data_IF_672551201548
#
_entry.id   IF_672551201548
#
_cell.length_a   1.000
_cell.length_b   1.000
_cell.length_c   1.000
_cell.angle_alpha   90.00
_cell.angle_beta   90.00
_cell.angle_gamma   90.00
#
_symmetry.space_group_name_H-M   'P 1'
#
loop_
_entity.id
_entity.type
_entity.pdbx_description
1 polymer ?
#
# COMPACT_ATOMS: atom_id res chain seq x y z
N UNK A 1 38.81 46.36 -30.30
CA UNK A 1 39.96 45.80 -29.78
C UNK A 1 39.27 44.73 -28.96
N UNK A 2 40.10 42.88 -29.08
CA UNK A 2 39.37 42.26 -28.30
C UNK A 2 39.64 41.63 -27.09
N UNK A 3 39.06 41.67 -25.87
CA UNK A 3 39.83 41.28 -24.40
C UNK A 3 40.35 39.69 -24.67
N UNK A 4 41.58 39.59 -23.84
CA UNK A 4 41.71 38.33 -24.07
C UNK A 4 41.21 37.29 -22.39
N UNK A 5 40.91 36.49 -22.95
CA UNK A 5 40.39 35.80 -21.83
C UNK A 5 40.53 34.44 -21.52
N UNK A 6 42.06 34.41 -20.67
CA UNK A 6 42.87 33.06 -20.56
C UNK A 6 42.10 32.35 -19.35
N UNK A 7 42.17 31.06 -19.14
CA UNK A 7 41.15 30.57 -18.46
C UNK A 7 41.69 30.03 -16.63
N UNK A 8 42.18 30.31 -15.81
CA UNK A 8 42.89 29.70 -14.61
C UNK A 8 42.17 28.25 -14.30
N UNK A 9 43.89 27.67 -14.30
CA UNK A 9 43.36 26.26 -14.09
C UNK A 9 42.86 25.91 -12.49
N UNK A 10 41.74 24.97 -12.40
CA UNK A 10 41.45 24.30 -10.99
C UNK A 10 42.72 23.30 -10.46
N UNK A 11 42.86 23.57 -9.17
CA UNK A 11 43.43 22.74 -8.46
C UNK A 11 43.55 21.11 -8.28
N UNK A 12 43.74 20.44 -9.06
CA UNK A 12 43.43 18.92 -9.27
C UNK A 12 43.08 18.07 -7.66
N UNK A 13 42.25 17.48 -7.03
CA UNK A 13 41.49 16.23 -6.12
C UNK A 13 42.64 16.20 -5.59
N UNK A 14 43.56 15.51 -6.82
CA UNK A 14 44.50 14.65 -5.74
C UNK A 14 45.98 15.29 -5.10
N UNK A 15 45.74 16.68 -5.19
CA UNK A 15 47.03 17.45 -4.21
C UNK A 15 45.77 17.52 -2.63
N UNK A 16 45.19 17.58 -2.60
CA UNK A 16 44.25 18.32 -1.31
C UNK A 16 44.78 17.04 -0.47
N UNK A 17 44.73 15.62 -1.00
CA UNK A 17 44.84 14.63 0.29
C UNK A 17 46.09 14.24 0.66
N UNK A 18 47.25 15.04 -0.01
CA UNK A 18 48.57 14.53 0.15
C UNK A 18 49.16 16.08 1.62
N UNK A 19 48.40 16.56 1.97
CA UNK A 19 48.81 17.43 2.88
C UNK A 19 48.47 16.98 4.53
N UNK A 20 47.89 16.34 4.20
CA UNK A 20 46.87 16.09 6.00
C UNK A 20 48.38 14.47 6.64
N UNK A 21 49.95 14.51 6.30
CA UNK A 21 50.48 13.31 6.72
C UNK A 21 51.87 13.86 6.87
N UNK A 22 51.59 14.85 7.99
CA UNK A 22 53.70 15.50 8.39
C UNK A 22 53.27 16.18 9.33
N UNK A 23 53.09 15.69 10.89
CA UNK A 23 52.82 16.98 12.03
C UNK A 23 53.58 15.96 13.39
N UNK A 24 55.04 15.38 13.48
CA UNK A 24 55.82 15.66 13.92
C UNK A 24 55.32 14.68 15.62
N UNK A 25 55.46 13.02 15.92
CA UNK A 25 55.38 12.62 17.76
C UNK A 25 56.55 14.17 18.42
N UNK A 26 55.72 13.89 19.54
CA UNK A 26 56.71 14.03 20.54
C UNK A 26 56.56 13.04 21.31
N UNK A 27 58.11 12.08 21.99
CA UNK A 27 57.95 11.44 23.07
C UNK A 27 57.61 12.12 24.24
N UNK A 28 57.19 11.17 25.38
CA UNK A 28 57.54 11.95 26.89
C UNK A 28 55.73 11.08 27.64
N UNK A 29 56.02 10.34 28.42
CA UNK A 29 55.35 10.31 29.91
C UNK A 29 54.00 9.49 30.23
N UNK A 30 54.24 8.26 30.56
CA UNK A 30 53.57 7.44 30.96
C UNK A 30 52.32 7.98 32.02
N UNK A 31 51.47 8.49 31.54
CA UNK A 31 49.91 8.56 32.20
C UNK A 31 48.58 7.56 31.90
N UNK A 32 48.17 7.13 33.43
CA UNK A 32 47.29 6.10 32.68
C UNK A 32 45.86 6.73 31.93
N UNK A 33 45.69 5.88 31.10
CA UNK A 33 44.29 6.28 30.29
C UNK A 33 43.05 5.39 30.64
N UNK A 34 42.99 6.34 31.38
CA UNK A 34 41.04 6.61 31.48
C UNK A 34 40.46 6.57 30.69
N UNK A 35 40.68 5.14 29.55
CA UNK A 35 39.69 5.09 28.40
C UNK A 35 38.19 5.72 28.63
N UNK A 36 37.87 7.41 28.58
CA UNK A 36 36.50 7.73 28.93
C UNK A 36 35.86 6.54 27.36
N UNK A 37 34.67 6.04 27.84
CA UNK A 37 34.03 5.50 26.52
C UNK A 37 32.80 6.61 26.30
N UNK A 38 33.26 7.07 24.34
CA UNK A 38 31.97 8.09 24.46
C UNK A 38 31.08 7.04 24.31
N UNK A 39 29.70 8.08 24.67
CA UNK A 39 28.79 7.24 24.58
C UNK A 39 28.40 6.58 23.00
N UNK A 40 28.42 5.22 23.35
CA UNK A 40 27.67 4.74 21.59
C UNK A 40 26.61 5.60 21.54
N UNK A 41 26.93 6.39 20.28
CA UNK A 41 25.22 7.39 20.13
C UNK A 41 24.18 5.56 19.15
N UNK A 42 23.51 5.61 20.57
CA UNK A 42 22.42 4.61 19.68
C UNK A 42 21.68 5.62 18.06
N UNK A 43 22.00 5.06 18.05
CA UNK A 43 20.81 5.40 16.30
C UNK A 43 19.89 4.94 16.47
N UNK A 44 18.97 5.78 16.60
CA UNK A 44 17.22 5.81 16.89
C UNK A 44 16.83 5.18 15.57
N UNK A 45 16.53 3.43 15.82
CA UNK A 45 16.27 3.25 14.30
C UNK A 45 15.29 3.61 13.61
N UNK A 46 15.80 3.21 12.36
CA UNK A 46 15.04 3.90 11.34
C UNK A 46 13.95 3.37 11.11
N UNK A 47 12.62 4.04 10.77
CA UNK A 47 11.45 3.95 10.98
C UNK A 47 11.23 2.85 9.86
N UNK A 48 10.51 1.26 9.82
CA UNK A 48 9.85 0.38 8.76
C UNK A 48 8.98 1.39 7.91
N UNK A 49 10.17 2.02 6.40
CA UNK A 49 8.94 2.42 5.51
C UNK A 49 8.07 0.96 5.13
N UNK A 50 7.05 1.32 5.03
CA UNK A 50 5.55 0.66 4.05
C UNK A 50 4.80 1.29 3.54
N UNK A 51 4.40 0.93 1.64
CA UNK A 51 4.29 1.40 0.43
C UNK A 51 2.62 1.17 1.25
N UNK A 52 2.19 2.41 0.62
CA UNK A 52 0.87 2.02 0.43
C UNK A 52 0.16 3.63 -0.65
N UNK A 53 -0.82 3.16 -1.35
CA UNK A 53 -1.66 3.80 -2.08
C UNK A 53 -2.70 4.71 -1.09
N UNK A 54 -3.05 5.91 -1.66
CA UNK A 54 -4.20 6.92 -0.89
C UNK A 54 -5.78 6.18 -1.16
N UNK A 55 -5.89 5.08 -0.94
CA UNK A 55 -7.30 4.69 -0.89
C UNK A 55 -7.29 3.68 0.33
N UNK A 56 -8.90 3.60 0.63
CA UNK A 56 -9.07 3.23 1.64
C UNK A 56 -9.11 1.94 2.07
N UNK A 57 -8.79 1.00 1.04
CA UNK A 57 -8.33 -0.55 1.18
C UNK A 57 -7.10 -0.44 2.13
N UNK A 58 -5.83 0.69 2.42
CA UNK A 58 -5.32 0.77 3.17
C UNK A 58 -4.87 1.47 4.64
N UNK A 59 -6.40 1.59 4.62
CA UNK A 59 -6.90 2.96 5.97
C UNK A 59 -6.19 1.99 7.16
N UNK A 60 -6.02 0.34 7.22
CA UNK A 60 -5.40 0.39 8.67
C UNK A 60 -4.05 0.37 8.77
N UNK A 61 -3.00 0.71 7.69
CA UNK A 61 -1.60 1.10 8.07
C UNK A 61 -1.60 2.78 8.79
N UNK A 62 -2.41 3.99 8.10
CA UNK A 62 -2.06 5.11 8.52
C UNK A 62 -2.54 5.20 10.18
N UNK A 63 -3.46 4.39 10.27
CA UNK A 63 -4.06 4.03 11.96
C UNK A 63 -2.95 3.35 12.58
N UNK A 64 -2.06 2.46 12.27
CA UNK A 64 -1.14 1.40 12.94
C UNK A 64 0.17 2.68 13.25
N UNK A 65 0.16 3.00 11.98
CA UNK A 65 1.01 3.91 12.25
C UNK A 65 1.14 5.56 13.10
N UNK A 66 -0.02 5.71 13.38
CA UNK A 66 -0.10 7.07 14.42
C UNK A 66 -0.42 6.09 15.89
N UNK A 67 -1.22 5.05 16.25
CA UNK A 67 -1.13 4.03 17.42
C UNK A 67 0.19 3.68 17.62
N UNK A 68 1.19 3.42 16.95
CA UNK A 68 2.43 2.90 17.41
C UNK A 68 3.44 4.32 17.82
N UNK A 69 3.24 4.82 16.89
CA UNK A 69 3.83 6.79 17.58
C UNK A 69 3.07 6.68 19.00
N UNK A 70 1.97 7.25 18.90
CA UNK A 70 1.37 7.28 20.38
C UNK A 70 1.70 6.14 21.67
N UNK A 71 1.64 5.20 21.33
CA UNK A 71 2.09 4.03 21.80
C UNK A 71 3.43 4.52 22.61
N UNK A 72 4.77 4.99 21.58
CA UNK A 72 5.92 4.85 21.91
C UNK A 72 6.03 6.16 22.68
N UNK A 73 5.42 7.08 22.37
CA UNK A 73 5.50 8.31 22.83
C UNK A 73 4.59 8.63 24.40
N UNK A 74 3.90 7.32 24.80
CA UNK A 74 3.60 6.97 25.80
C UNK A 74 4.26 6.27 26.87
N UNK A 75 5.20 5.70 26.11
CA UNK A 75 6.16 4.63 26.71
C UNK A 75 7.30 5.29 27.24
N UNK A 76 7.80 5.43 28.62
CA UNK A 76 8.89 6.09 29.70
C UNK A 76 9.67 5.19 30.18
N UNK A 77 9.70 3.59 29.81
CA UNK A 77 10.47 2.43 29.97
C UNK A 77 11.81 2.72 29.31
N UNK A 78 11.83 3.59 27.70
CA UNK A 78 13.11 3.83 27.13
C UNK A 78 13.61 2.82 26.03
N UNK A 79 13.05 1.16 26.31
CA UNK A 79 13.63 0.37 25.12
C UNK A 79 13.16 0.57 23.49
N UNK A 80 13.96 0.31 23.22
CA UNK A 80 13.91 0.56 21.86
C UNK A 80 12.47 -0.05 21.06
N UNK A 81 11.74 1.16 20.54
CA UNK A 81 10.30 1.42 19.70
C UNK A 81 10.41 0.74 18.76
N UNK A 82 9.87 -0.08 18.34
CA UNK A 82 9.79 -0.33 16.22
C UNK A 82 8.44 1.12 16.42
N UNK A 83 8.91 1.43 15.39
CA UNK A 83 8.05 2.66 14.20
C UNK A 83 7.75 2.27 13.25
N UNK A 84 6.98 2.72 12.50
CA UNK A 84 6.13 2.46 11.35
C UNK A 84 6.42 3.88 10.62
N UNK A 85 6.49 4.18 8.83
CA UNK A 85 6.13 5.03 8.65
C UNK A 85 5.47 4.73 7.22
N UNK A 86 4.18 5.41 6.98
CA UNK A 86 3.42 5.42 5.87
C UNK A 86 4.45 5.88 4.31
N UNK A 87 4.99 5.07 3.38
CA UNK A 87 5.26 5.83 2.13
C UNK A 87 4.32 5.83 1.05
N UNK A 88 3.83 7.10 0.60
CA UNK A 88 2.78 7.28 -0.50
C UNK A 88 3.32 7.16 -1.93
N UNK A 89 2.50 6.43 -2.92
CA UNK A 89 2.52 6.01 -3.89
C UNK A 89 1.05 6.04 -4.74
N UNK A 90 1.55 6.08 -6.11
CA UNK A 90 0.10 6.60 -7.19
C UNK A 90 -0.48 5.46 -7.57
N UNK A 91 0.53 4.49 -7.37
CA UNK A 91 0.05 2.94 -8.41
C UNK A 91 1.00 1.77 -7.61
N UNK A 92 0.59 0.63 -8.17
CA UNK A 92 1.28 -0.69 -7.58
C UNK A 92 2.40 -0.89 -8.36
N UNK A 93 2.66 -0.39 -9.88
CA UNK A 93 3.93 -1.24 -10.52
C UNK A 93 4.74 -0.12 -9.65
N UNK A 94 4.74 1.23 -8.96
CA UNK A 94 5.96 1.76 -8.48
C UNK A 94 5.98 1.09 -7.06
N UNK A 95 5.10 0.79 -6.61
CA UNK A 95 5.35 -0.07 -4.83
C UNK A 95 5.65 -1.22 -5.48
N UNK A 96 5.87 -2.23 -6.47
CA UNK A 96 6.44 -2.97 -6.70
C UNK A 96 7.76 -3.25 -6.99
N UNK A 97 8.12 -1.96 -7.90
CA UNK A 97 9.36 -1.64 -7.95
C UNK A 97 10.42 -1.10 -6.97
N UNK A 98 9.49 -0.14 -5.99
CA UNK A 98 9.99 -0.40 -5.04
C UNK A 98 10.57 -0.98 -3.89
N UNK A 99 9.44 -1.85 -4.06
CA UNK A 99 9.81 -3.28 -2.98
C UNK A 99 11.04 -4.40 -3.31
N UNK A 100 11.23 -4.45 -4.98
CA UNK A 100 11.80 -5.28 -5.46
C UNK A 100 13.18 -4.29 -5.08
N UNK A 101 13.41 -3.02 -5.28
CA UNK A 101 14.88 -2.57 -5.14
C UNK A 101 14.92 -2.40 -3.75
N UNK A 102 14.15 -3.06 -2.58
CA UNK A 102 14.45 -2.80 -1.76
C UNK A 102 14.33 -1.49 -0.83
N UNK A 103 13.90 -0.43 -1.47
CA UNK A 103 13.81 0.71 -1.15
C UNK A 103 12.69 1.03 0.04
N UNK A 104 11.37 0.30 0.11
CA UNK A 104 10.95 0.06 1.10
C UNK A 104 10.58 -1.93 1.35
N UNK A 105 10.51 -2.10 2.90
CA UNK A 105 10.52 -3.64 2.96
C UNK A 105 9.62 -4.17 2.83
N UNK A 106 8.14 -3.56 2.73
CA UNK A 106 6.54 -3.69 3.20
C UNK A 106 6.16 -2.63 2.54
N UNK A 107 4.65 -3.47 2.16
CA UNK A 107 3.97 -2.81 0.97
C UNK A 107 2.38 -3.35 1.67
N UNK A 108 1.24 -2.74 1.16
CA UNK A 108 0.26 -3.25 0.62
C UNK A 108 0.10 -2.85 -0.81
N UNK A 109 -0.28 -4.23 -1.20
CA UNK A 109 -0.05 -4.73 -2.56
C UNK A 109 -1.58 -5.55 -2.88
N UNK A 110 -1.09 -5.99 -4.73
CA UNK A 110 -2.43 -6.24 -4.58
C UNK A 110 -2.30 -8.13 -4.51
N UNK A 111 -3.58 -8.72 -4.15
CA UNK A 111 -2.85 -10.09 -3.82
C UNK A 111 -2.52 -11.58 -5.02
N UNK A 112 -3.11 -11.19 -6.52
CA UNK A 112 -2.66 -11.92 -7.72
C UNK A 112 -1.06 -11.03 -8.00
N UNK A 113 -0.88 -9.98 -7.72
CA UNK A 113 0.84 -9.73 -8.33
C UNK A 113 1.47 -10.24 -7.28
N UNK A 114 1.52 -10.57 -5.79
CA UNK A 114 2.23 -10.48 -4.96
C UNK A 114 2.21 -12.23 -5.48
N UNK A 115 1.42 -13.16 -5.77
CA UNK A 115 1.18 -14.42 -6.43
C UNK A 115 2.51 -14.71 -7.97
N UNK A 116 2.08 -13.10 -8.70
CA UNK A 116 3.24 -13.35 -9.95
C UNK A 116 4.53 -13.12 -9.55
N UNK A 117 4.61 -12.47 -8.37
CA UNK A 117 5.72 -11.97 -7.97
C UNK A 117 6.94 -13.25 -7.02
N UNK A 118 6.15 -13.98 -6.91
CA UNK A 118 6.72 -15.79 -5.80
C UNK A 118 6.73 -16.75 -7.31
N UNK A 119 5.61 -16.38 -8.35
CA UNK A 119 5.71 -17.61 -9.58
C UNK A 119 7.46 -17.16 -9.93
N UNK A 120 7.44 -15.61 -10.10
CA UNK A 120 8.72 -15.46 -10.33
C UNK A 120 10.85 -15.08 -9.32
N UNK A 121 9.77 -15.96 -8.71
CA UNK A 121 10.65 -16.19 -7.67
C UNK A 121 11.39 -14.74 -6.93
N UNK A 122 10.36 -14.01 -6.53
CA UNK A 122 10.60 -12.80 -6.18
C UNK A 122 10.30 -12.58 -4.66
N UNK A 123 11.39 -12.43 -3.14
CA UNK A 123 11.40 -12.87 -1.97
C UNK A 123 10.12 -11.92 -1.06
N UNK A 124 8.96 -12.22 -1.43
CA UNK A 124 8.43 -11.92 -0.66
C UNK A 124 7.17 -12.62 -0.13
N UNK A 125 6.45 -11.74 1.12
CA UNK A 125 5.37 -12.80 1.55
C UNK A 125 4.11 -12.09 2.04
N UNK A 126 2.94 -12.26 1.82
CA UNK A 126 1.86 -11.91 2.26
C UNK A 126 2.17 -12.27 3.56
N UNK A 127 1.34 -11.66 4.78
CA UNK A 127 1.59 -11.58 6.33
C UNK A 127 0.36 -11.05 7.04
N UNK A 128 -0.99 -10.40 6.18
CA UNK A 128 -2.17 -9.82 6.38
C UNK A 128 -2.87 -9.51 4.90
N UNK A 129 -4.15 -9.56 5.47
CA UNK A 129 -5.01 -8.82 4.85
C UNK A 129 -4.83 -7.26 5.90
N UNK A 130 -5.15 -6.54 4.27
CA UNK A 130 -5.19 -5.05 4.56
C UNK A 130 -7.21 -4.35 5.47
N UNK A 131 -8.20 -5.10 4.16
CA UNK A 131 -9.30 -4.42 4.20
C UNK A 131 -10.13 -5.93 3.55
N UNK A 132 -11.61 -5.83 3.39
CA UNK A 132 -12.24 -6.70 2.94
C UNK A 132 -13.31 -5.65 1.79
N UNK A 133 -13.87 -5.74 0.94
CA UNK A 133 -14.33 -5.23 -0.19
C UNK A 133 -13.97 -3.83 -0.61
N UNK A 134 -15.02 -2.81 -0.57
CA UNK A 134 -14.16 -1.64 -1.11
C UNK A 134 -13.97 -1.32 -2.90
N UNK A 135 -14.40 -2.34 -3.90
CA UNK A 135 -14.14 -1.74 -5.37
C UNK A 135 -15.51 -1.44 -5.53
N UNK A 136 -15.39 -0.95 -6.78
CA UNK A 136 -16.47 0.03 -7.13
C UNK A 136 -16.60 -0.40 -8.77
N UNK A 137 -17.65 -0.38 -9.59
CA UNK A 137 -17.85 -0.01 -11.25
C UNK A 137 -18.58 1.35 -11.25
N UNK A 138 -17.81 2.27 -11.93
CA UNK A 138 -18.04 3.78 -11.60
C UNK A 138 -18.62 4.06 -13.16
N UNK A 139 -19.90 4.27 -13.86
CA UNK A 139 -20.19 4.97 -14.95
C UNK A 139 -20.89 6.79 -14.61
N UNK A 140 -20.67 7.28 -15.68
CA UNK A 140 -21.66 8.49 -15.99
C UNK A 140 -23.02 8.85 -15.26
N UNK A 141 -23.52 9.29 -14.83
CA UNK A 141 -24.53 9.74 -14.43
C UNK A 141 -25.76 10.26 -15.41
N UNK A 142 -25.33 10.62 -16.75
CA UNK A 142 -26.24 10.90 -17.71
C UNK A 142 -25.69 9.71 -18.95
N UNK A 143 -25.25 8.64 -18.53
CA UNK A 143 -25.17 7.68 -19.63
C UNK A 143 -26.57 5.98 -19.61
N UNK A 144 -26.92 6.40 -20.38
CA UNK A 144 -27.97 5.03 -20.47
C UNK A 144 -27.09 3.62 -20.25
N UNK A 145 -26.16 3.39 -19.38
CA UNK A 145 -25.35 1.97 -19.03
C UNK A 145 -26.34 1.84 -17.70
N UNK A 146 -27.27 0.79 -17.73
CA UNK A 146 -27.49 0.00 -17.03
C UNK A 146 -27.01 -1.53 -16.59
N UNK A 147 -26.39 -1.89 -17.68
CA UNK A 147 -26.04 -3.06 -17.57
C UNK A 147 -24.70 -3.59 -18.14
N UNK A 148 -24.23 -4.67 -17.82
CA UNK A 148 -22.88 -4.52 -18.23
C UNK A 148 -22.51 -5.02 -20.24
N UNK A 149 -23.87 -4.99 -20.39
CA UNK A 149 -23.75 -5.31 -21.90
C UNK A 149 -23.91 -3.86 -22.46
N UNK A 150 -24.19 -2.64 -22.00
CA UNK A 150 -24.38 -1.49 -22.19
C UNK A 150 -23.31 -0.47 -22.72
N UNK A 151 -22.10 -1.74 -22.19
CA UNK A 151 -20.60 -1.47 -22.17
C UNK A 151 -19.80 -2.27 -23.22
N UNK A 152 -20.74 -2.58 -24.22
CA UNK A 152 -20.07 -3.70 -25.36
C UNK A 152 -19.21 -2.76 -26.21
N UNK A 153 -18.40 -2.76 -26.42
CA UNK A 153 -16.94 -1.76 -27.07
C UNK A 153 -16.27 -0.44 -26.41
N UNK A 154 -16.87 -0.37 -24.96
CA UNK A 154 -16.69 0.75 -24.46
C UNK A 154 -15.47 0.90 -23.87
N UNK A 155 -14.84 1.88 -23.19
CA UNK A 155 -13.60 1.47 -22.47
C UNK A 155 -13.76 1.96 -21.47
N UNK A 156 -12.65 0.97 -20.43
CA UNK A 156 -13.43 0.71 -19.04
C UNK A 156 -11.71 0.53 -18.62
N UNK A 157 -11.52 1.65 -17.66
CA UNK A 157 -10.55 1.47 -16.70
C UNK A 157 -10.54 1.26 -15.69
N UNK A 158 -9.15 -0.03 -15.68
CA UNK A 158 -8.72 -0.58 -14.50
C UNK A 158 -7.52 -0.05 -13.71
N UNK A 159 -7.01 -0.56 -12.31
CA UNK A 159 -5.58 -0.19 -12.01
C UNK A 159 -4.37 -1.20 -12.54
N UNK A 160 -4.79 -2.36 -12.62
CA UNK A 160 -3.67 -3.18 -13.16
C UNK A 160 -4.37 -4.33 -13.72
N UNK A 161 -4.20 -5.85 -14.91
CA UNK A 161 -4.64 -6.99 -15.21
C UNK A 161 -4.32 -7.65 -14.00
N UNK A 162 -3.66 -6.89 -12.90
CA UNK A 162 -3.01 -7.75 -11.67
C UNK A 162 -3.69 -7.60 -10.24
N UNK A 163 -4.50 -6.28 -11.01
CA UNK A 163 -5.33 -5.91 -9.75
C UNK A 163 -6.97 -7.24 -9.27
N UNK A 164 -7.13 -7.16 -8.33
CA UNK A 164 -8.84 -7.75 -7.97
C UNK A 164 -9.50 -7.12 -8.79
N UNK A 165 -9.52 -5.81 -8.45
CA UNK A 165 -10.46 -4.76 -9.33
C UNK A 165 -10.87 -5.65 -10.88
N UNK A 166 -9.75 -5.82 -11.47
CA UNK A 166 -9.83 -6.49 -12.89
C UNK A 166 -11.24 -7.72 -12.85
N UNK A 167 -10.15 -8.87 -11.91
CA UNK A 167 -11.01 -9.87 -11.63
C UNK A 167 -12.43 -9.88 -11.40
N UNK A 168 -13.10 -8.86 -10.43
CA UNK A 168 -14.29 -8.36 -10.15
C UNK A 168 -14.87 -7.67 -11.80
N UNK A 169 -14.47 -7.16 -12.35
CA UNK A 169 -14.76 -6.53 -13.73
C UNK A 169 -15.13 -7.73 -14.23
N UNK A 170 -13.93 -8.66 -14.70
CA UNK A 170 -14.48 -10.22 -15.37
C UNK A 170 -15.88 -10.86 -15.02
N UNK A 171 -15.81 -10.48 -13.74
CA UNK A 171 -17.10 -11.45 -13.24
C UNK A 171 -18.27 -10.83 -13.28
N UNK A 172 -18.49 -9.43 -13.17
CA UNK A 172 -19.77 -8.57 -13.50
C UNK A 172 -19.82 -8.62 -15.12
N UNK A 173 -18.96 -8.70 -15.99
CA UNK A 173 -19.03 -9.07 -17.40
C UNK A 173 -19.49 -10.68 -17.94
N UNK A 174 -18.92 -11.65 -17.62
CA UNK A 174 -19.05 -13.06 -17.53
C UNK A 174 -20.96 -13.30 -16.83
N UNK A 175 -21.64 -12.35 -15.72
CA UNK A 175 -22.79 -12.73 -15.53
C UNK A 175 -23.53 -12.60 -16.56
N UNK A 176 -23.11 -11.81 -17.73
CA UNK A 176 -23.95 -11.22 -18.92
C UNK A 176 -23.62 -11.66 -19.71
N UNK A 177 -22.55 -12.97 -19.88
CA UNK A 177 -22.04 -13.47 -21.21
C UNK A 177 -21.22 -12.97 -22.20
N UNK A 178 -20.47 -11.84 -21.09
CA UNK A 178 -19.94 -10.91 -21.67
C UNK A 178 -18.05 -11.87 -21.71
N UNK A 179 -17.10 -11.08 -21.99
CA UNK A 179 -15.45 -11.22 -21.75
C UNK A 179 -15.28 -9.97 -22.08
N UNK A 180 -13.52 -9.94 -21.19
CA UNK A 180 -12.88 -8.58 -21.73
C UNK A 180 -12.58 -8.35 -22.80
N UNK A 181 -12.74 -9.42 -24.02
CA UNK A 181 -12.71 -8.77 -25.45
C UNK A 181 -13.88 -8.30 -25.91
N UNK A 182 -14.92 -8.47 -25.59
CA UNK A 182 -16.22 -7.33 -25.29
C UNK A 182 -16.00 -6.01 -25.38
N UNK A 183 -14.89 -5.46 -24.36
CA UNK A 183 -14.63 -4.19 -24.21
C UNK A 183 -13.20 -3.62 -24.13
N UNK A 184 -13.32 -2.50 -24.02
CA UNK A 184 -12.25 -2.23 -24.53
C UNK A 184 -11.07 -1.90 -23.13
N UNK A 185 -10.10 -2.71 -22.27
CA UNK A 185 -9.81 -2.29 -21.22
C UNK A 185 -8.39 -1.32 -21.01
N UNK A 186 -8.77 0.14 -20.44
CA UNK A 186 -7.58 0.61 -20.35
C UNK A 186 -7.03 0.86 -18.84
N UNK A 187 -5.76 0.28 -18.66
CA UNK A 187 -4.71 0.59 -17.49
C UNK A 187 -4.70 1.83 -17.09
N UNK A 188 -4.62 2.53 -15.61
CA UNK A 188 -4.58 3.81 -15.29
C UNK A 188 -4.06 4.31 -13.93
N UNK A 189 -3.81 4.92 -13.50
CA UNK A 189 -3.29 4.85 -11.99
C UNK A 189 -4.77 5.41 -11.20
N UNK A 190 -5.51 4.97 -10.33
CA UNK A 190 -6.90 5.18 -9.54
C UNK A 190 -7.01 6.23 -9.22
N UNK A 191 -5.86 7.14 -8.97
CA UNK A 191 -6.39 8.94 -8.81
C UNK A 191 -6.74 9.51 -9.99
N UNK A 192 -6.58 9.17 -11.48
CA UNK A 192 -7.13 9.67 -12.78
C UNK A 192 -8.13 9.30 -13.54
N UNK A 193 -8.51 7.76 -12.61
CA UNK A 193 -9.81 7.35 -13.33
C UNK A 193 -11.54 8.78 -12.56
N UNK A 194 -11.32 9.36 -12.04
CA UNK A 194 -12.65 10.22 -11.73
C UNK A 194 -12.24 11.56 -12.51
N UNK A 195 -11.09 11.99 -13.14
CA UNK A 195 -11.11 12.57 -13.77
C UNK A 195 -11.43 12.40 -15.36
N UNK A 196 -10.53 10.88 -15.97
CA UNK A 196 -10.98 10.53 -17.12
C UNK A 196 -12.65 10.35 -17.53
N UNK A 197 -13.12 9.50 -16.13
CA UNK A 197 -14.68 9.80 -16.73
C UNK A 197 -15.02 10.82 -17.09
N UNK A 198 -15.44 11.88 -16.15
CA UNK A 198 -15.57 13.03 -16.49
C UNK A 198 -14.88 14.27 -17.76
N UNK A 199 -13.91 13.82 -18.13
CA UNK A 199 -13.85 14.46 -19.61
C UNK A 199 -14.04 13.17 -20.78
N UNK A 200 -14.74 12.21 -20.53
CA UNK A 200 -15.38 10.78 -21.13
C UNK A 200 -14.48 10.46 -22.07
N UNK A 201 -13.06 10.68 -21.91
CA UNK A 201 -11.67 9.18 -22.03
C UNK A 201 -12.06 8.02 -21.49
N UNK A 202 -12.79 7.62 -21.20
CA UNK A 202 -13.00 6.46 -20.68
C UNK A 202 -14.86 6.32 -20.06
N UNK A 203 -15.23 5.51 -20.31
CA UNK A 203 -16.96 5.06 -20.06
C UNK A 203 -17.25 4.44 -19.03
N UNK A 204 -16.46 3.97 -18.00
CA UNK A 204 -16.82 3.23 -17.14
C UNK A 204 -14.99 3.01 -16.59
N UNK A 205 -15.02 2.74 -15.43
CA UNK A 205 -13.68 2.39 -14.51
C UNK A 205 -14.26 1.94 -13.17
N UNK A 206 -12.97 0.64 -13.06
CA UNK A 206 -13.59 -0.24 -11.59
C UNK A 206 -11.93 -0.05 -10.54
N UNK A 207 -12.44 0.02 -9.55
CA UNK A 207 -11.54 0.42 -8.80
C UNK A 207 -11.51 0.63 -7.43
N UNK A 208 -10.40 1.03 -6.34
CA UNK A 208 -11.03 0.88 -4.94
C UNK A 208 -11.14 2.09 -4.68
N UNK A 209 -11.88 2.30 -3.55
CA UNK A 209 -12.42 3.87 -2.80
C UNK A 209 -11.18 4.53 -2.62
N UNK A 210 -11.22 5.76 -2.57
CA UNK A 210 -12.37 6.50 -2.22
C UNK A 210 -12.54 7.33 -3.67
N UNK A 211 -12.16 6.39 -4.72
CA UNK A 211 -12.05 7.29 -6.31
C UNK A 211 -13.68 7.27 -6.88
N UNK A 212 -14.66 6.08 -6.01
CA UNK A 212 -15.89 5.93 -6.71
C UNK A 212 -16.76 6.92 -5.84
N UNK A 213 -16.43 7.36 -4.06
CA UNK A 213 -17.21 8.56 -3.91
C UNK A 213 -17.07 9.80 -4.60
N UNK A 214 -15.82 10.02 -4.60
CA UNK A 214 -15.02 11.34 -5.42
C UNK A 214 -15.91 11.82 -6.56
N UNK A 215 -16.07 10.45 -7.13
CA UNK A 215 -16.77 10.79 -8.55
C UNK A 215 -18.37 10.80 -8.20
N UNK A 216 -19.05 10.21 -7.46
CA UNK A 216 -20.59 10.50 -6.55
C UNK A 216 -20.29 11.67 -5.99
N UNK A 217 -19.79 12.09 -5.35
CA UNK A 217 -20.38 13.20 -4.85
C UNK A 217 -20.08 14.55 -5.45
N UNK A 218 -19.39 14.25 -6.71
CA UNK A 218 -19.42 15.49 -7.40
C UNK A 218 -20.02 15.71 -8.57
N UNK A 219 -21.03 14.53 -8.82
CA UNK A 219 -22.75 13.95 -8.71
C UNK A 219 -22.37 14.05 -10.68
N UNK A 220 -21.41 14.09 -11.47
CA UNK A 220 -21.38 13.25 -12.79
C UNK A 220 -21.04 11.78 -12.56
N UNK A 221 -21.25 11.15 -11.35
CA UNK A 221 -21.02 9.24 -11.32
C UNK A 221 -21.37 8.66 -10.82
N UNK A 222 -21.83 7.73 -11.33
CA UNK A 222 -23.08 6.49 -10.25
C UNK A 222 -22.36 5.50 -10.68
N UNK A 223 -22.35 4.30 -8.92
CA UNK A 223 -21.56 2.85 -9.01
C UNK A 223 -23.08 2.51 -10.05
N UNK A 224 -22.36 1.37 -11.06
CA UNK A 224 -23.34 0.95 -11.53
C UNK A 224 -23.22 -1.27 -10.49
N UNK A 225 -21.89 -1.28 -9.66
CA UNK A 225 -21.70 -2.43 -8.87
C UNK A 225 -20.89 -1.63 -8.19
N UNK A 226 -20.41 -2.78 -6.83
CA UNK A 226 -19.95 -2.64 -5.90
C UNK A 226 -19.71 -4.01 -5.47
N UNK A 227 -18.52 -4.25 -5.21
CA UNK A 227 -17.89 -5.54 -4.62
C UNK A 227 -19.20 -6.32 -3.18
N UNK A 228 -19.31 -5.26 -2.57
CA UNK A 228 -20.22 -5.47 -1.21
C UNK A 228 -21.56 -6.28 -1.41
N UNK A 229 -21.91 -5.85 -2.52
CA UNK A 229 -22.74 -6.70 -3.06
C UNK A 229 -22.77 -8.02 -3.89
N UNK A 230 -22.00 -7.94 -4.88
CA UNK A 230 -21.67 -8.97 -5.62
C UNK A 230 -20.15 -9.82 -5.28
N UNK A 231 -19.61 -9.74 -4.69
CA UNK A 231 -18.22 -10.58 -4.22
C UNK A 231 -18.23 -10.33 -2.86
N UNK A 232 -18.94 -11.23 -1.54
CA UNK A 232 -19.31 -10.97 -0.27
C UNK A 232 -17.56 -11.48 0.41
N UNK A 233 -17.10 -12.10 -0.17
CA UNK A 233 -15.43 -12.52 0.66
C UNK A 233 -14.16 -11.53 -0.53
N UNK A 234 -14.83 -10.69 -1.08
CA UNK A 234 -14.08 -9.37 -1.88
C UNK A 234 -12.87 -9.70 -1.14
N UNK A 235 -11.47 -10.25 -1.38
CA UNK A 235 -9.98 -9.45 -0.57
C UNK A 235 -9.36 -8.67 -1.81
N UNK A 236 -8.50 -7.69 -1.35
CA UNK A 236 -7.73 -6.93 -2.54
C UNK A 236 -6.18 -6.82 -1.91
N UNK A 237 -6.12 -6.16 -1.32
CA UNK A 237 -4.89 -5.43 -0.77
C UNK A 237 -4.55 -6.45 0.48
N UNK A 238 -3.48 -6.92 0.42
CA UNK A 238 -2.80 -7.47 1.29
C UNK A 238 -1.28 -6.61 1.51
N UNK A 239 -1.04 -7.02 3.29
CA UNK A 239 0.44 -6.58 3.51
C UNK A 239 1.19 -7.67 3.10
N UNK A 240 2.26 -7.11 2.39
CA UNK A 240 3.30 -7.93 1.90
C UNK A 240 4.99 -7.41 2.62
N UNK A 241 5.37 -7.90 2.78
CA UNK A 241 6.88 -7.80 3.13
C UNK A 241 7.94 -9.08 2.24
N UNK A 242 8.98 -8.24 2.27
CA UNK A 242 10.36 -8.91 1.82
C UNK A 242 10.66 -9.90 3.02
N UNK A 243 10.87 -11.37 2.24
CA UNK A 243 11.84 -12.18 3.13
C UNK A 243 12.58 -11.97 4.08
N UNK A 244 13.33 -10.87 3.91
CA UNK A 244 14.76 -10.69 4.12
C UNK A 244 14.16 -9.95 5.42
N UNK A 245 13.33 -9.01 5.58
CA UNK A 245 12.81 -8.57 6.81
C UNK A 245 12.52 -9.57 7.92
N UNK A 246 11.44 -10.42 7.40
CA UNK A 246 11.11 -11.51 8.30
C UNK A 246 12.09 -11.99 8.83
N UNK A 247 13.36 -12.64 7.86
CA UNK A 247 14.70 -13.18 8.30
C UNK A 247 15.15 -12.27 9.59
N UNK A 248 15.25 -11.01 9.40
CA UNK A 248 16.63 -9.91 10.10
C UNK A 248 15.74 -9.73 11.27
N UNK A 249 14.20 -8.84 10.91
CA UNK A 249 13.42 -8.66 12.11
C UNK A 249 12.31 -9.20 12.05
N UNK A 250 11.82 -10.13 12.46
CA UNK A 250 10.94 -10.74 12.86
C UNK A 250 10.06 -10.16 13.68
N UNK A 251 10.13 -9.66 14.97
CA UNK A 251 9.54 -9.14 15.81
C UNK A 251 8.83 -8.32 15.15
N UNK A 252 9.62 -7.31 14.55
CA UNK A 252 9.28 -6.11 14.02
C UNK A 252 7.92 -6.28 12.90
N UNK A 253 8.06 -7.25 12.07
CA UNK A 253 6.64 -7.47 11.10
C UNK A 253 5.57 -8.04 12.13
N UNK A 254 5.69 -8.81 13.20
CA UNK A 254 4.86 -9.18 13.99
C UNK A 254 4.41 -7.92 14.63
N UNK A 255 4.96 -7.39 15.21
CA UNK A 255 4.11 -5.60 15.65
C UNK A 255 3.22 -5.22 14.75
N UNK A 256 4.14 -4.31 13.69
CA UNK A 256 3.07 -4.41 12.25
C UNK A 256 1.90 -5.19 12.25
N UNK A 257 1.99 -6.18 12.29
CA UNK A 257 0.77 -7.63 11.69
C UNK A 257 -0.53 -6.77 12.78
N UNK A 258 0.18 -7.16 14.22
CA UNK A 258 -0.89 -6.94 15.42
C UNK A 258 -1.03 -5.24 15.38
N UNK A 259 -0.32 -4.44 15.34
CA UNK A 259 -1.18 -2.68 14.67
C UNK A 259 -2.22 -2.95 13.67
N UNK A 260 -1.92 -3.53 12.12
CA UNK A 260 -2.53 -3.89 11.30
C UNK A 260 -4.09 -3.82 11.95
N UNK A 261 -4.00 -5.50 12.40
CA UNK A 261 -4.96 -6.42 13.11
C UNK A 261 -5.98 -5.66 14.08
N UNK A 262 -5.03 -4.47 15.01
CA UNK A 262 -5.82 -4.09 16.16
C UNK A 262 -6.41 -2.97 15.40
N UNK A 263 -5.81 -2.25 14.38
CA UNK A 263 -6.83 -1.06 13.74
C UNK A 263 -7.80 -1.02 13.07
N UNK A 264 -7.62 -2.82 12.51
CA UNK A 264 -8.87 -3.12 11.58
C UNK A 264 -9.84 -3.60 11.96
N UNK A 265 -10.00 -4.02 13.71
CA UNK A 265 -10.61 -4.39 14.83
C UNK A 265 -11.21 -3.15 15.12
N UNK A 266 -10.62 -1.82 15.54
CA UNK A 266 -10.84 -0.77 16.22
C UNK A 266 -11.88 0.26 14.92
N UNK A 267 -11.60 -0.31 13.62
CA UNK A 267 -12.32 0.79 12.22
C UNK A 267 -13.44 0.40 12.51
N UNK A 268 -13.92 -1.15 12.86
CA UNK A 268 -15.32 -1.53 12.97
C UNK A 268 -16.11 -1.78 13.97
N UNK A 269 -15.34 -1.49 15.12
CA UNK A 269 -16.26 -1.14 16.74
C UNK A 269 -17.17 -0.34 16.66
N UNK A 270 -17.27 1.01 15.89
CA UNK A 270 -18.26 2.07 15.92
C UNK A 270 -17.89 3.27 15.10
N UNK A 271 -18.83 3.94 14.63
CA UNK A 271 -18.65 5.07 13.55
C UNK A 271 -17.69 6.28 14.01
N UNK A 272 -17.37 6.61 15.48
CA UNK A 272 -16.54 7.52 15.97
C UNK A 272 -15.16 7.19 15.36
N UNK A 273 -14.73 6.03 15.97
CA UNK A 273 -13.04 5.60 15.58
C UNK A 273 -13.29 5.60 14.00
N UNK A 274 -14.07 5.13 12.64
CA UNK A 274 -14.15 5.42 11.69
C UNK A 274 -13.58 7.25 11.16
N UNK A 275 -14.43 8.03 11.85
CA UNK A 275 -14.12 9.31 11.76
C UNK A 275 -13.41 10.18 12.38
N UNK A 276 -12.18 9.20 13.23
CA UNK A 276 -10.94 9.29 14.00
C UNK A 276 -10.19 9.29 12.65
N UNK A 277 -10.27 7.92 12.38
CA UNK A 277 -9.23 7.42 10.81
C UNK A 277 -9.29 8.53 9.81
N UNK A 278 -10.57 8.62 9.66
CA UNK A 278 -10.71 9.86 8.38
C UNK A 278 -10.13 11.10 8.64
N UNK A 279 -9.75 11.56 9.59
CA UNK A 279 -8.80 12.59 9.85
C UNK A 279 -7.58 12.45 9.98
N UNK A 280 -7.07 11.45 10.00
CA UNK A 280 -5.44 10.65 10.27
C UNK A 280 -5.46 10.43 8.71
N UNK A 281 -6.19 10.32 7.85
CA UNK A 281 -6.06 9.98 6.61
C UNK A 281 -5.84 11.17 5.78
N UNK A 282 -6.99 11.79 5.96
CA UNK A 282 -6.79 13.00 5.06
C UNK A 282 -5.36 14.00 5.09
N UNK A 283 -5.20 13.67 5.94
CA UNK A 283 -3.79 14.59 6.75
C UNK A 283 -2.76 14.49 5.87
N UNK A 284 -2.02 15.32 4.88
CA UNK A 284 -0.81 15.53 4.26
C UNK A 284 0.09 14.28 4.37
N UNK A 285 0.92 13.73 5.43
CA UNK A 285 1.36 12.69 5.83
C UNK A 285 0.85 11.59 5.06
N UNK A 286 -0.42 11.14 4.69
CA UNK A 286 -1.29 9.70 4.22
C UNK A 286 -2.20 9.95 3.12
N UNK A 287 -3.21 9.74 2.73
CA UNK A 287 -3.67 10.42 1.41
C UNK A 287 -3.87 11.35 1.06
N UNK A 288 -3.98 12.78 1.95
CA UNK A 288 -3.78 13.65 1.24
C UNK A 288 -4.96 14.06 0.70
N UNK A 289 -6.27 13.29 0.67
CA UNK A 289 -7.56 13.50 0.07
C UNK A 289 -8.54 14.50 1.12
N UNK A 290 -9.57 14.82 0.28
CA UNK A 290 -10.84 15.66 1.07
C UNK A 290 -11.28 14.80 2.28
N UNK A 291 -11.59 14.93 3.23
CA UNK A 291 -12.02 14.11 4.63
C UNK A 291 -13.90 13.94 4.43
N UNK A 292 -14.39 14.82 3.58
CA UNK A 292 -15.53 14.13 3.21
C UNK A 292 -16.01 13.61 1.99
N UNK A 293 -14.64 12.75 1.12
CA UNK A 293 -15.19 12.08 0.52
C UNK A 293 -14.15 10.79 1.27
N UNK A 294 -13.27 11.06 2.11
CA UNK A 294 -13.39 9.54 2.71
C UNK A 294 -14.52 8.85 3.77
N UNK A 295 -15.06 10.17 4.47
CA UNK A 295 -16.15 10.00 5.87
C UNK A 295 -17.49 9.28 4.94
N UNK A 296 -17.66 9.83 3.36
CA UNK A 296 -18.78 9.05 2.38
C UNK A 296 -18.66 7.88 2.26
N UNK A 297 -17.20 7.30 2.12
CA UNK A 297 -17.18 5.98 1.71
C UNK A 297 -17.58 4.70 3.47
N UNK A 298 -16.97 5.99 4.68
CA UNK A 298 -17.41 4.80 5.92
C UNK A 298 -18.67 5.31 6.10
N UNK A 299 -19.56 5.65 5.65
CA UNK A 299 -21.11 6.15 5.60
C UNK A 299 -22.04 5.27 5.09
N UNK A 300 -21.69 5.25 3.21
CA UNK A 300 -22.41 5.38 2.42
C UNK A 300 -22.37 3.84 1.33
N UNK A 301 -22.32 3.00 1.50
CA UNK A 301 -22.94 2.08 3.30
C UNK A 301 -21.75 2.16 3.84
N UNK A 302 -22.15 2.08 5.04
CA UNK A 302 -21.05 1.67 6.46
C UNK A 302 -20.18 0.49 5.88
N UNK A 303 -20.96 -0.78 5.39
CA UNK A 303 -20.02 -1.96 5.14
C UNK A 303 -19.39 -1.77 3.52
N UNK A 304 -19.13 -0.50 3.00
CA UNK A 304 -18.74 -0.10 1.72
C UNK A 304 -17.12 -0.74 1.36
N UNK A 305 -16.28 -0.85 2.69
CA UNK A 305 -15.33 -1.24 3.20
C UNK A 305 -15.39 -1.67 4.40
N UNK A 306 -14.43 -2.92 4.43
CA UNK A 306 -14.62 -3.75 5.87
C UNK A 306 -13.22 -3.74 6.24
N UNK A 307 -12.91 -3.72 7.93
CA UNK A 307 -11.67 -4.05 8.13
C UNK A 307 -12.04 -5.11 9.47
N UNK A 308 -12.60 -5.45 9.85
CA UNK A 308 -12.62 -6.07 11.49
C UNK A 308 -12.60 -7.41 11.02
N UNK A 309 -12.80 -7.78 10.13
CA UNK A 309 -12.37 -9.80 9.48
C UNK A 309 -11.15 -9.33 8.67
N UNK A 310 -9.83 -9.72 9.05
CA UNK A 310 -8.77 -9.68 8.42
C UNK A 310 -8.00 -10.78 8.68
N UNK A 311 -9.03 -11.77 9.06
CA UNK A 311 -8.44 -13.48 8.69
C UNK A 311 -8.28 -13.68 7.06
N UNK A 312 -7.11 -14.81 7.41
CA UNK A 312 -6.46 -15.42 6.05
C UNK A 312 -6.89 -16.62 5.50
N UNK A 313 -8.26 -16.50 4.68
CA UNK A 313 -8.82 -18.20 4.25
C UNK A 313 -8.42 -18.67 3.39
N UNK A 314 -7.81 -20.14 3.01
CA UNK A 314 -6.35 -20.31 2.14
C UNK A 314 -7.65 -20.42 0.97
N UNK A 315 -9.07 -21.03 1.26
CA UNK A 315 -9.75 -21.36 0.09
C UNK A 315 -9.89 -19.54 -0.92
N UNK A 316 -10.13 -18.65 0.01
CA UNK A 316 -10.57 -17.19 -0.94
C UNK A 316 -9.02 -16.91 -1.73
N UNK A 317 -7.63 -17.47 -1.31
CA UNK A 317 -6.54 -16.82 -2.34
C UNK A 317 -6.44 -17.95 -2.82
N UNK A 318 -6.86 -19.04 -3.10
CA UNK A 318 -6.86 -20.14 -4.13
C UNK A 318 -7.77 -19.96 -5.09
N UNK A 319 -8.96 -19.37 -4.80
CA UNK A 319 -9.96 -18.86 -5.55
C UNK A 319 -9.56 -17.58 -6.43
N UNK A 320 -9.03 -16.92 -5.80
CA UNK A 320 -8.15 -15.46 -6.51
C UNK A 320 -7.07 -16.18 -7.52
N UNK A 321 -6.41 -16.87 -6.98
CA UNK A 321 -5.22 -17.53 -8.21
C UNK A 321 -5.46 -18.27 -9.20
N UNK A 322 -7.23 -19.11 -9.28
CA UNK A 322 -7.67 -19.80 -10.18
C UNK A 322 -8.42 -18.17 -11.33
N UNK A 323 -9.02 -17.55 -10.75
CA UNK A 323 -9.29 -16.30 -11.25
C UNK A 323 -8.14 -15.75 -12.33
N UNK A 324 -6.96 -15.46 -11.90
CA UNK A 324 -5.87 -14.86 -12.34
C UNK A 324 -5.03 -15.54 -13.14
N UNK A 325 -5.68 -17.28 -13.44
CA UNK A 325 -4.90 -17.90 -14.25
C UNK A 325 -6.20 -17.90 -15.33
N UNK A 326 -7.18 -17.59 -15.06
CA UNK A 326 -8.43 -17.95 -16.27
C UNK A 326 -8.29 -16.55 -17.13
N UNK A 327 -7.93 -15.46 -16.49
CA UNK A 327 -7.52 -14.14 -16.54
C UNK A 327 -5.94 -14.54 -17.54
N UNK A 328 -5.18 -15.09 -17.38
CA UNK A 328 -4.07 -15.28 -18.14
C UNK A 328 -3.33 -14.14 -17.71
N UNK A 329 -3.21 -13.79 -16.36
CA UNK A 329 -1.93 -13.30 -15.66
C UNK A 329 -1.06 -14.26 -14.58
N UNK A 330 -1.79 -14.95 -14.33
CA UNK A 330 -0.66 -16.29 -13.88
C UNK A 330 -0.85 -17.27 -15.12
N UNK A 331 0.43 -18.05 -14.98
CA UNK A 331 0.47 -18.75 -16.01
C UNK A 331 0.06 -20.79 -15.69
N UNK A 332 0.13 -20.70 -14.36
CA UNK A 332 -0.11 -22.12 -13.53
C UNK A 332 0.00 -21.72 -11.75
N UNK A 333 -0.71 -22.65 -11.36
CA UNK A 333 -0.61 -22.64 -9.47
C UNK A 333 0.15 -22.27 -8.84
N UNK A 334 0.88 -21.49 -8.41
CA UNK A 334 1.99 -21.11 -7.14
C UNK A 334 1.09 -21.92 -6.06
N UNK A 335 2.43 -22.40 -5.14
CA UNK A 335 2.25 -23.24 -3.45
C UNK A 335 1.48 -21.79 -2.66
N UNK A 336 0.95 -22.48 -2.17
CA UNK A 336 0.31 -20.98 -0.90
C UNK A 336 1.48 -20.86 -0.20
N UNK A 337 2.60 -21.70 0.30
CA UNK A 337 3.61 -21.02 1.06
C UNK A 337 4.85 -20.75 0.74
N UNK A 338 4.52 -20.75 -0.92
CA UNK A 338 5.31 -19.54 -2.01
C UNK A 338 5.00 -17.99 -1.32
N UNK A 339 3.96 -17.55 -1.58
CA UNK A 339 3.65 -16.18 -1.46
C UNK A 339 2.79 -15.75 0.16
N UNK A 340 2.81 -16.98 0.66
CA UNK A 340 2.07 -16.70 1.88
C UNK A 340 2.84 -16.94 3.31
N UNK A 341 2.66 -16.50 4.40
CA UNK A 341 3.31 -16.65 5.86
C UNK A 341 2.46 -16.41 6.61
N UNK A 342 1.10 -17.45 7.07
CA UNK A 342 0.56 -17.24 8.07
C UNK A 342 0.71 -17.38 9.50
N UNK A 343 1.99 -17.85 9.71
CA UNK A 343 2.06 -17.73 11.29
C UNK A 343 2.28 -16.17 11.83
N UNK A 344 2.63 -15.66 11.73
CA UNK A 344 2.27 -14.01 11.38
C UNK A 344 0.31 -13.93 12.31
N UNK A 345 -0.33 -14.68 11.42
CA UNK A 345 -1.71 -14.16 11.61
C UNK A 345 -2.15 -14.98 12.94
N UNK A 346 -1.03 -16.27 12.52
CA UNK A 346 -1.91 -17.34 14.17
C UNK A 346 -1.07 -16.94 15.54
N UNK A 347 0.14 -16.48 15.23
CA UNK A 347 0.20 -15.90 16.19
C UNK A 347 -0.25 -14.45 16.94
N UNK A 348 -0.72 -13.24 16.12
CA UNK A 348 -1.78 -12.39 16.61
C UNK A 348 -1.97 -12.07 17.60
N UNK A 349 -1.47 -11.03 18.06
CA UNK A 349 -2.20 -10.50 19.22
C UNK A 349 -2.55 -8.81 18.97
N UNK A 350 -3.85 -8.88 18.60
CA UNK A 350 -4.10 -7.44 17.70
C UNK A 350 -3.93 -6.42 19.50
N UNK A 351 -3.06 -4.95 18.51
CA UNK A 351 -3.07 -4.23 19.54
C UNK A 351 -3.64 -3.30 19.78
N UNK A 352 -3.86 -3.22 21.19
CA UNK A 352 -5.16 -1.41 21.57
C UNK A 352 -4.67 -0.31 20.79
N UNK A 353 -5.56 -0.03 19.90
CA UNK A 353 -5.51 1.51 19.29
C UNK A 353 -6.21 2.41 20.49
N UNK A 354 -5.50 3.69 20.90
CA UNK A 354 -5.46 4.25 21.58
C UNK A 354 -5.39 5.17 21.10
N UNK A 355 -6.41 5.94 20.37
CA UNK A 355 -6.60 7.02 19.25
C UNK A 355 -7.88 7.76 19.76
#
# INVERSE_FOLDING_TARGET
MPADSTPHPQPDRRQLLRAALAASLPTGLAGGLAASALPAWSATPKPLLVGGLPVTCNLTLPVACVARATANAADKSGGAAFEYEYSKYNGWPEIKESLMAGRIQAAYMLAPLVMDLADKKIPVKIVSLGHRSGAVIMVRTDSAYQRFKDLTGKRIAIPSRFAVDFLFLRKMLAQEGMTPKDVQIVEMAPPDMPAALYAKAVDAYCTGEPFGAAAQRAGYARALRMTRDEWRNYICCVLTVREELIKDNRPLVQDLVNHVMGAGQWLDQKQDNRNKAVAIAAGRKYFNQDPNIIRFVMENPTDRVTYGDLRMIRAEFEDLMQLSIEAGTLKSPVAYDKYMDESFVKAVKPAVIGL
#
